data_IF_443048887551
#
_entry.id   IF_443048887551
#
_cell.length_a   1.000
_cell.length_b   1.000
_cell.length_c   1.000
_cell.angle_alpha   90.00
_cell.angle_beta   90.00
_cell.angle_gamma   90.00
#
_symmetry.space_group_name_H-M   'P 1'
#
loop_
_entity.id
_entity.type
_entity.pdbx_description
1 polymer ?
#
# COMPACT_ATOMS: atom_id res chain seq x y z
N UNK A 1 -6.55 33.30 19.04
CA UNK A 1 -7.61 31.96 19.31
C UNK A 1 -7.92 31.46 17.62
N UNK A 2 -7.43 32.27 16.37
CA UNK A 2 -7.48 31.90 15.04
C UNK A 2 -6.26 30.78 14.93
N UNK A 3 -4.96 31.14 15.25
CA UNK A 3 -4.33 29.97 15.18
C UNK A 3 -4.78 28.11 16.26
N UNK A 4 -5.53 28.64 17.13
CA UNK A 4 -6.50 27.25 17.60
C UNK A 4 -7.62 26.61 16.54
N UNK A 5 -7.94 27.22 15.97
CA UNK A 5 -9.08 27.16 15.30
C UNK A 5 -8.30 26.21 13.45
N UNK A 6 -7.53 27.12 13.03
CA UNK A 6 -6.58 26.25 12.63
C UNK A 6 -5.71 24.74 12.55
N UNK A 7 -5.20 24.95 13.78
CA UNK A 7 -5.01 23.01 14.31
C UNK A 7 -5.57 22.61 14.75
N UNK A 8 -7.27 23.08 15.05
CA UNK A 8 -8.33 21.65 15.24
C UNK A 8 -8.83 21.60 13.90
N UNK A 9 -8.85 22.39 13.05
CA UNK A 9 -8.97 21.85 11.86
C UNK A 9 -8.36 21.22 10.80
N UNK A 10 -6.98 21.90 11.17
CA UNK A 10 -6.02 20.43 10.30
C UNK A 10 -5.50 19.26 10.92
N UNK A 11 -6.26 19.17 12.15
CA UNK A 11 -6.58 18.15 12.79
C UNK A 11 -7.66 17.22 12.56
N UNK A 12 -9.06 17.62 12.55
CA UNK A 12 -9.94 17.03 11.44
C UNK A 12 -10.09 16.65 10.43
N UNK A 13 -9.07 17.56 9.40
CA UNK A 13 -8.55 16.67 8.27
C UNK A 13 -8.12 15.78 7.99
N UNK A 14 -6.82 15.60 8.88
CA UNK A 14 -6.27 14.76 8.91
C UNK A 14 -6.91 13.32 9.59
N UNK A 15 -7.76 13.75 10.63
CA UNK A 15 -8.52 12.25 11.03
C UNK A 15 -9.43 12.32 10.19
N UNK A 16 -9.96 12.59 9.04
CA UNK A 16 -10.90 12.54 8.24
C UNK A 16 -9.92 11.69 7.01
N UNK A 17 -8.68 11.89 6.58
CA UNK A 17 -8.43 11.39 5.53
C UNK A 17 -7.92 9.80 6.38
N UNK A 18 -7.44 9.76 7.67
CA UNK A 18 -7.19 8.69 8.94
C UNK A 18 -8.71 7.62 8.55
N UNK A 19 -10.15 8.31 9.00
CA UNK A 19 -10.88 7.33 8.78
C UNK A 19 -11.13 6.91 7.37
N UNK A 20 -11.27 7.92 6.55
CA UNK A 20 -10.91 7.07 4.99
C UNK A 20 -10.32 5.92 4.59
N UNK A 21 -9.11 6.03 5.03
CA UNK A 21 -8.20 5.27 4.65
C UNK A 21 -8.33 3.93 5.47
N UNK A 22 -8.65 3.76 6.65
CA UNK A 22 -9.29 2.63 7.07
C UNK A 22 -10.85 2.55 6.52
N UNK A 23 -11.30 3.06 6.34
CA UNK A 23 -12.60 2.50 5.18
C UNK A 23 -12.11 1.76 4.55
N UNK A 24 -11.74 2.30 3.59
CA UNK A 24 -10.86 1.96 2.52
C UNK A 24 -9.94 0.74 2.16
N UNK A 25 -9.11 0.32 3.45
CA UNK A 25 -8.72 -1.23 4.15
C UNK A 25 -9.95 -2.21 4.28
N UNK A 26 -10.94 -1.81 5.16
CA UNK A 26 -11.85 -2.41 5.20
C UNK A 26 -12.88 -2.98 4.03
N UNK A 27 -12.98 -2.36 3.01
CA UNK A 27 -13.79 -2.55 1.62
C UNK A 27 -12.74 -3.07 0.93
N UNK A 28 -11.53 -3.54 0.75
CA UNK A 28 -11.25 -4.27 0.79
C UNK A 28 -10.04 -5.32 1.04
N UNK A 29 -10.54 -5.19 2.04
CA UNK A 29 -10.28 -6.81 3.11
C UNK A 29 -10.50 -7.95 2.32
N UNK A 30 -11.50 -8.65 1.56
CA UNK A 30 -11.91 -9.44 0.74
C UNK A 30 -11.21 -9.58 -0.07
N UNK A 31 -10.43 -8.40 -0.65
CA UNK A 31 -10.05 -8.21 -1.99
C UNK A 31 -8.43 -9.42 -2.03
N UNK A 32 -8.12 -10.44 -2.52
CA UNK A 32 -7.04 -10.76 -2.96
C UNK A 32 -5.57 -9.80 -3.12
N UNK A 33 -4.54 -10.31 -3.13
CA UNK A 33 -3.50 -9.44 -3.09
C UNK A 33 -3.47 -8.23 -2.84
N UNK A 34 -4.54 -7.39 -1.99
CA UNK A 34 -4.43 -5.98 -1.80
C UNK A 34 -3.95 -5.59 -0.36
N UNK A 35 -3.02 -4.40 -0.62
CA UNK A 35 -2.14 -3.80 0.88
C UNK A 35 -2.89 -3.20 1.36
N UNK A 36 -2.59 -3.18 2.48
CA UNK A 36 -3.26 -2.34 3.43
C UNK A 36 -2.06 -0.64 3.76
N UNK A 37 -3.14 0.08 3.77
CA UNK A 37 -2.51 1.10 3.72
C UNK A 37 -2.53 2.15 5.28
N UNK A 38 -1.63 2.51 5.90
CA UNK A 38 -1.24 3.23 7.00
C UNK A 38 -1.11 4.11 6.86
N UNK A 39 -2.10 5.85 7.65
CA UNK A 39 -1.58 6.97 7.61
C UNK A 39 -1.19 7.25 8.46
N UNK A 40 0.08 7.95 8.07
CA UNK A 40 1.16 8.49 9.50
C UNK A 40 1.27 10.13 9.33
N UNK A 41 0.47 10.61 10.55
CA UNK A 41 0.71 11.45 10.66
C UNK A 41 1.72 12.20 11.29
N UNK A 42 2.64 13.44 10.63
CA UNK A 42 3.84 14.17 11.33
C UNK A 42 3.08 15.48 11.91
N UNK A 43 4.14 16.19 12.99
CA UNK A 43 3.91 17.26 13.25
C UNK A 43 4.09 17.77 12.07
N UNK A 44 3.86 19.38 11.81
CA UNK A 44 3.89 19.82 10.89
C UNK A 44 5.86 20.67 11.46
N UNK A 45 6.95 20.25 9.92
CA UNK A 45 8.04 20.54 10.58
C UNK A 45 8.46 21.83 10.59
N UNK A 46 9.05 22.51 11.41
CA UNK A 46 9.43 23.94 12.07
C UNK A 46 10.68 24.55 10.49
N UNK A 47 10.59 23.43 10.40
CA UNK A 47 11.95 23.55 9.47
C UNK A 47 11.05 24.91 7.70
N UNK A 48 9.69 24.49 7.64
CA UNK A 48 8.55 25.48 6.92
C UNK A 48 8.56 26.14 7.08
N UNK A 49 8.08 26.67 8.56
CA UNK A 49 7.80 27.76 9.45
C UNK A 49 8.96 28.50 9.24
N UNK A 50 9.91 28.35 10.21
CA UNK A 50 11.28 29.39 9.44
C UNK A 50 11.85 29.47 8.20
N UNK A 51 11.21 28.71 7.05
CA UNK A 51 11.68 29.26 5.59
C UNK A 51 10.49 30.11 5.43
N UNK A 52 9.51 30.14 6.04
CA UNK A 52 8.10 30.87 5.59
C UNK A 52 8.23 32.55 6.33
N UNK A 53 9.98 32.46 6.97
CA UNK A 53 10.12 34.12 7.61
C UNK A 53 9.28 33.86 8.88
N UNK A 54 9.42 32.76 9.69
CA UNK A 54 9.29 32.82 10.97
C UNK A 54 10.53 32.74 11.58
N UNK A 55 10.94 34.11 11.99
CA UNK A 55 11.53 34.38 12.47
C UNK A 55 12.14 33.72 14.57
N UNK A 56 13.37 33.13 13.97
CA UNK A 56 13.81 32.65 15.38
C UNK A 56 14.07 33.91 16.25
N UNK A 57 13.61 34.01 17.52
CA UNK A 57 13.73 35.27 18.45
C UNK A 57 14.42 34.36 19.25
N UNK A 58 15.45 33.58 19.23
CA UNK A 58 16.61 33.18 19.68
C UNK A 58 17.20 33.90 20.75
N UNK A 59 16.17 34.35 22.32
CA UNK A 59 17.01 34.74 23.36
C UNK A 59 15.81 34.64 24.53
N UNK A 60 16.24 33.80 25.43
CA UNK A 60 15.77 33.35 26.90
C UNK A 60 14.96 32.22 26.73
N UNK A 61 15.16 31.46 27.65
CA UNK A 61 14.49 29.92 27.75
C UNK A 61 12.81 29.74 27.60
N UNK A 62 12.71 29.24 26.19
CA UNK A 62 11.53 28.39 25.75
C UNK A 62 11.31 27.44 26.68
N UNK A 63 10.16 27.58 27.85
CA UNK A 63 9.61 26.73 28.27
C UNK A 63 8.15 25.87 27.53
N UNK A 64 9.47 24.81 26.59
CA UNK A 64 8.33 24.25 25.62
C UNK A 64 7.90 25.11 24.37
N UNK A 65 7.76 24.59 23.01
CA UNK A 65 7.11 25.00 21.70
C UNK A 65 5.69 24.39 21.94
N UNK A 66 4.91 25.50 21.50
CA UNK A 66 3.33 24.57 20.83
C UNK A 66 3.33 24.57 19.36
N UNK A 67 2.86 23.40 19.44
CA UNK A 67 2.32 23.01 18.14
C UNK A 67 1.63 23.25 17.44
N UNK A 68 2.02 24.10 16.23
CA UNK A 68 1.17 24.55 14.93
C UNK A 68 -0.03 24.12 14.20
N UNK A 69 0.30 22.83 14.14
CA UNK A 69 -0.98 21.95 13.62
C UNK A 69 -0.32 19.95 13.01
N UNK A 70 -0.75 19.34 12.17
CA UNK A 70 -0.61 18.22 12.20
C UNK A 70 -1.56 17.98 10.66
N UNK A 71 -0.07 17.66 9.71
CA UNK A 71 -0.43 17.19 8.33
C UNK A 71 -0.35 15.16 8.19
N UNK A 72 -1.46 15.45 7.51
CA UNK A 72 -1.14 13.50 7.27
C UNK A 72 -0.31 13.72 6.11
N UNK A 73 1.32 13.34 5.78
CA UNK A 73 2.01 13.72 4.87
C UNK A 73 1.49 12.57 3.56
N UNK A 74 1.18 11.35 4.07
CA UNK A 74 1.88 9.96 3.06
C UNK A 74 0.62 8.53 3.54
N UNK A 75 0.50 8.20 2.69
CA UNK A 75 0.36 6.58 3.06
C UNK A 75 1.04 5.52 2.66
N UNK A 76 1.72 4.98 3.77
CA UNK A 76 2.67 4.11 3.65
C UNK A 76 1.29 2.60 3.65
N UNK A 77 2.09 2.19 2.58
CA UNK A 77 1.70 0.96 1.80
C UNK A 77 2.15 -0.27 2.81
N UNK A 78 1.75 -1.59 3.29
CA UNK A 78 2.23 -1.95 4.12
C UNK A 78 2.48 -3.51 3.04
N UNK A 79 3.34 -3.98 2.79
CA UNK A 79 4.21 -4.40 0.85
C UNK A 79 4.40 -6.46 1.89
N UNK A 80 3.83 -6.17 3.23
CA UNK A 80 4.09 -7.80 3.97
C UNK A 80 3.31 -9.09 3.20
N UNK A 81 3.29 -9.68 3.17
CA UNK A 81 2.70 -10.83 2.89
C UNK A 81 1.31 -11.26 3.44
N UNK A 82 0.30 -11.29 3.48
CA UNK A 82 -0.69 -11.25 3.47
C UNK A 82 -1.21 -12.96 3.89
N UNK A 83 -2.04 -14.38 4.70
CA UNK A 83 -2.40 -14.96 4.76
C UNK A 83 -3.01 -16.08 3.34
N UNK A 84 -2.20 -16.86 2.83
CA UNK A 84 -2.81 -17.84 2.20
C UNK A 84 -4.32 -18.65 2.08
N UNK A 85 -5.39 -18.14 1.20
CA UNK A 85 -6.33 -18.89 1.33
C UNK A 85 -6.08 -19.65 0.16
N UNK A 86 -6.81 -20.89 0.33
CA UNK A 86 -6.94 -22.29 -1.06
C UNK A 86 -8.40 -22.25 -1.21
N UNK A 87 -8.42 -22.47 -2.85
CA UNK A 87 -9.34 -22.00 -3.75
C UNK A 87 -9.68 -23.26 -4.79
N UNK A 88 -8.74 -23.77 -4.86
CA UNK A 88 -9.08 -25.38 -5.41
C UNK A 88 -8.92 -24.52 -6.89
N UNK A 89 -9.38 -23.17 -7.64
CA UNK A 89 -9.14 -22.62 -9.05
C UNK A 89 -7.84 -22.85 -9.33
N UNK A 90 -7.22 -23.62 -10.42
CA UNK A 90 -6.24 -23.65 -11.21
C UNK A 90 -5.91 -22.48 -11.78
N UNK A 91 -6.65 -21.37 -12.18
CA UNK A 91 -6.36 -20.18 -12.97
C UNK A 91 -5.65 -18.98 -11.32
N UNK A 92 -6.52 -19.63 -10.12
CA UNK A 92 -5.52 -18.69 -9.35
C UNK A 92 -4.36 -19.17 -8.25
N UNK A 93 -3.37 -18.13 -8.69
CA UNK A 93 -1.99 -18.49 -8.39
C UNK A 93 -1.64 -17.04 -7.46
N UNK A 94 -0.96 -17.89 -6.19
CA UNK A 94 -0.37 -17.13 -4.88
C UNK A 94 0.87 -16.55 -5.18
N UNK A 95 1.36 -15.56 -4.74
CA UNK A 95 3.18 -15.49 -4.90
C UNK A 95 3.86 -15.45 -3.49
N UNK A 96 4.26 -16.34 -3.39
CA UNK A 96 5.38 -16.50 -1.91
C UNK A 96 6.91 -15.56 -2.27
N UNK A 97 6.93 -14.96 -1.11
CA UNK A 97 8.04 -13.65 -1.71
C UNK A 97 9.05 -13.60 -0.52
N UNK A 98 9.86 -14.63 -0.12
CA UNK A 98 10.73 -14.26 1.29
C UNK A 98 12.09 -14.56 0.65
N UNK A 99 12.38 -12.83 -0.22
CA UNK A 99 13.56 -12.45 -0.56
C UNK A 99 14.50 -11.96 0.57
N UNK A 100 15.63 -12.83 0.59
CA UNK A 100 16.81 -12.78 1.89
C UNK A 100 17.50 -11.49 1.12
N UNK A 101 17.52 -10.28 1.74
CA UNK A 101 18.75 -9.61 1.67
C UNK A 101 20.26 -9.53 2.50
N UNK A 102 21.15 -10.33 1.76
CA UNK A 102 22.42 -11.00 2.38
C UNK A 102 22.55 -9.97 3.77
N UNK A 103 23.40 -9.71 4.94
CA UNK A 103 23.45 -9.11 6.13
C UNK A 103 22.78 -8.47 6.59
N UNK A 104 20.93 -8.25 6.11
CA UNK A 104 19.92 -7.57 6.64
C UNK A 104 18.84 -8.42 7.37
N UNK A 105 18.10 -8.11 8.44
CA UNK A 105 17.19 -8.84 9.64
C UNK A 105 16.12 -8.00 9.43
N UNK A 106 14.80 -8.10 8.39
CA UNK A 106 14.41 -7.43 8.44
C UNK A 106 13.00 -7.24 9.65
N UNK A 107 12.51 -5.83 10.02
CA UNK A 107 11.92 -6.11 11.28
C UNK A 107 10.60 -6.53 11.09
N UNK A 108 9.28 -6.54 12.07
CA UNK A 108 7.55 -6.37 11.55
C UNK A 108 7.26 -5.68 10.56
N UNK A 109 7.69 -4.60 10.09
CA UNK A 109 7.34 -3.50 9.30
C UNK A 109 8.17 -4.29 7.73
N UNK A 110 8.97 -4.80 7.82
CA UNK A 110 9.54 -5.16 6.42
C UNK A 110 10.91 -4.58 6.12
N UNK A 111 11.21 -3.50 7.27
CA UNK A 111 12.37 -2.49 7.15
C UNK A 111 13.28 -3.07 7.84
N UNK A 112 14.89 -2.69 7.21
CA UNK A 112 15.95 -3.11 8.18
C UNK A 112 16.55 -1.97 8.01
N UNK A 113 17.71 -1.71 9.04
CA UNK A 113 18.66 -0.55 9.53
C UNK A 113 19.44 -0.82 9.93
N UNK A 114 20.77 -0.76 9.03
CA UNK A 114 22.20 -0.69 9.03
C UNK A 114 23.03 -0.07 10.44
N UNK A 115 23.96 -0.53 10.52
CA UNK A 115 24.97 0.35 11.72
C UNK A 115 25.18 1.45 11.37
N UNK A 116 25.20 1.79 9.81
CA UNK A 116 25.69 3.18 9.68
C UNK A 116 23.90 4.33 8.89
N UNK A 117 23.04 4.00 9.63
CA UNK A 117 21.61 4.42 9.87
C UNK A 117 21.00 4.43 7.91
N UNK A 118 21.46 3.33 6.89
CA UNK A 118 20.75 3.40 6.01
C UNK A 118 19.56 1.99 6.01
N UNK A 119 18.54 2.77 5.50
CA UNK A 119 17.19 2.26 5.39
C UNK A 119 17.20 0.74 4.24
N UNK A 120 17.01 0.01 4.06
CA UNK A 120 16.94 -1.16 3.74
C UNK A 120 15.79 -1.61 3.81
N UNK A 121 14.51 -1.63 2.85
CA UNK A 121 13.26 -2.21 2.51
C UNK A 121 13.30 -3.69 1.94
N UNK A 122 12.49 -4.70 2.45
CA UNK A 122 12.50 -5.81 1.95
C UNK A 122 11.99 -6.09 0.78
N UNK A 123 12.68 -6.96 -0.58
CA UNK A 123 12.19 -6.65 -1.82
C UNK A 123 10.93 -7.59 -1.71
N UNK A 124 10.22 -7.55 -2.90
CA UNK A 124 9.07 -8.06 -3.20
C UNK A 124 8.60 -8.17 -4.27
N UNK A 125 8.52 -9.37 -5.26
CA UNK A 125 8.14 -9.78 -6.33
C UNK A 125 6.60 -9.77 -6.70
N UNK A 126 6.05 -9.33 -7.93
CA UNK A 126 4.81 -9.43 -8.25
C UNK A 126 4.43 -9.67 -9.37
N UNK A 127 3.25 -9.94 -9.90
CA UNK A 127 3.30 -10.42 -11.63
C UNK A 127 2.98 -8.91 -12.19
N UNK A 128 3.68 -9.43 -13.54
CA UNK A 128 3.73 -8.43 -14.65
C UNK A 128 2.44 -8.26 -15.41
N UNK A 129 1.73 -7.16 -15.56
CA UNK A 129 0.29 -6.97 -16.04
C UNK A 129 0.21 -5.94 -17.38
N UNK A 130 -0.24 -6.20 -18.48
CA UNK A 130 -0.48 -4.95 -19.15
C UNK A 130 -2.01 -4.51 -19.36
N UNK A 131 -2.12 -3.26 -19.57
CA UNK A 131 -3.15 -2.82 -19.89
C UNK A 131 -3.68 -2.80 -21.29
N UNK A 132 -5.08 -2.71 -21.38
CA UNK A 132 -5.42 -2.25 -22.55
C UNK A 132 -4.56 -1.45 -23.64
N UNK A 133 -4.11 0.15 -22.85
CA UNK A 133 -3.13 0.91 -23.78
C UNK A 133 -1.48 0.48 -23.88
N UNK A 134 -1.54 -0.93 -23.63
CA UNK A 134 -0.26 -1.50 -23.34
C UNK A 134 1.17 -1.55 -22.62
N UNK A 135 0.24 -0.36 -21.66
CA UNK A 135 1.36 0.04 -20.38
C UNK A 135 1.45 -1.32 -19.40
N UNK A 136 2.58 -1.41 -18.66
CA UNK A 136 3.17 -2.41 -18.29
C UNK A 136 2.59 -1.80 -16.64
N UNK A 137 1.90 -2.78 -15.87
CA UNK A 137 1.93 -2.91 -14.65
C UNK A 137 1.87 -4.11 -13.66
N UNK A 138 1.80 -3.68 -11.91
CA UNK A 138 1.82 -4.99 -11.25
C UNK A 138 0.69 -4.73 -10.25
N UNK A 139 1.16 -6.42 -9.97
CA UNK A 139 -0.28 -6.64 -9.09
C UNK A 139 0.75 -7.90 -8.34
N UNK A 140 -0.19 -7.92 -7.19
CA UNK A 140 0.09 -8.72 -6.24
C UNK A 140 -1.57 -9.71 -6.68
N UNK A 141 -2.71 -9.81 -6.91
CA UNK A 141 -3.41 -10.27 -7.07
C UNK A 141 -3.62 -11.56 -8.20
N UNK A 142 -3.76 -12.61 -7.68
CA UNK A 142 -3.45 -13.95 -7.88
C UNK A 142 -4.70 -14.41 -9.15
N UNK A 143 -5.95 -13.50 -8.60
CA UNK A 143 -7.08 -14.16 -9.65
C UNK A 143 -7.64 -13.89 -10.59
N UNK A 144 -6.81 -14.67 -11.54
CA UNK A 144 -6.75 -14.83 -13.22
C UNK A 144 -7.99 -15.22 -13.53
N UNK A 145 -8.09 -14.66 -14.55
CA UNK A 145 -9.51 -15.70 -16.00
C UNK A 145 -8.99 -15.37 -17.12
N UNK A 146 -9.73 -16.47 -17.92
CA UNK A 146 -9.11 -16.69 -19.53
C UNK A 146 -10.57 -16.02 -20.59
N UNK A 147 -10.28 -15.18 -21.26
CA UNK A 147 -10.58 -14.62 -21.71
C UNK A 147 -11.12 -16.08 -23.16
N UNK A 148 -11.89 -15.82 -23.94
CA UNK A 148 -12.63 -16.47 -25.10
C UNK A 148 -11.17 -16.90 -26.44
N UNK A 149 -10.48 -16.11 -26.10
CA UNK A 149 -8.82 -16.37 -27.37
C UNK A 149 -8.09 -16.86 -26.16
N UNK A 150 -8.19 -17.43 -25.30
CA UNK A 150 -7.03 -18.29 -24.48
C UNK A 150 -6.13 -17.12 -23.49
N UNK A 151 -5.98 -16.00 -23.59
CA UNK A 151 -5.25 -15.34 -22.86
C UNK A 151 -5.69 -15.36 -21.46
N UNK A 152 -5.24 -15.23 -20.45
CA UNK A 152 -4.49 -15.25 -18.92
C UNK A 152 -4.92 -13.92 -18.78
N UNK A 153 -5.84 -13.38 -17.80
CA UNK A 153 -6.30 -12.03 -18.02
C UNK A 153 -6.92 -11.80 -16.42
N UNK A 154 -6.14 -10.42 -15.78
CA UNK A 154 -7.26 -10.44 -14.34
C UNK A 154 -8.23 -9.92 -14.48
N UNK A 155 -9.03 -9.51 -13.19
CA UNK A 155 -10.50 -9.34 -12.97
C UNK A 155 -11.02 -7.90 -13.76
N UNK A 156 -9.89 -7.29 -13.99
CA UNK A 156 -10.26 -6.24 -14.87
C UNK A 156 -9.84 -6.08 -16.18
N UNK A 157 -9.67 -7.43 -16.95
CA UNK A 157 -9.06 -7.52 -18.11
C UNK A 157 -7.87 -7.12 -18.46
N UNK A 158 -6.97 -7.16 -17.51
CA UNK A 158 -5.51 -6.57 -17.89
C UNK A 158 -4.32 -7.72 -18.40
N UNK A 159 -4.00 -8.30 -19.53
CA UNK A 159 -3.41 -9.12 -19.63
C UNK A 159 -2.22 -9.33 -18.82
N UNK A 160 -2.04 -11.03 -18.71
CA UNK A 160 -0.60 -11.57 -17.33
C UNK A 160 0.55 -11.49 -18.71
N UNK A 161 1.52 -10.76 -18.27
CA UNK A 161 2.44 -11.16 -19.13
C UNK A 161 3.73 -12.04 -18.88
N UNK A 162 4.26 -12.84 -20.31
CA UNK A 162 4.92 -14.08 -20.13
C UNK A 162 6.40 -13.07 -19.88
N UNK A 163 7.62 -13.96 -19.54
CA UNK A 163 9.14 -13.80 -19.16
C UNK A 163 9.29 -13.90 -20.76
N UNK A 164 8.78 -13.77 -22.29
CA UNK A 164 9.14 -13.09 -23.20
C UNK A 164 8.35 -12.21 -23.72
N UNK A 165 7.87 -11.24 -22.75
CA UNK A 165 6.74 -10.31 -22.60
C UNK A 165 5.84 -10.11 -23.51
N UNK A 166 5.06 -11.23 -24.13
CA UNK A 166 4.05 -11.61 -24.87
C UNK A 166 2.88 -12.09 -23.58
N UNK A 167 1.55 -11.89 -23.54
CA UNK A 167 0.65 -11.97 -23.25
C UNK A 167 0.77 -13.60 -23.12
N UNK A 168 0.37 -14.30 -21.49
CA UNK A 168 0.36 -15.73 -21.29
C UNK A 168 -1.01 -16.27 -22.27
N UNK A 169 -0.79 -16.94 -23.15
CA UNK A 169 -2.19 -17.66 -24.19
C UNK A 169 -1.82 -19.21 -23.81
N UNK A 170 -3.17 -19.83 -22.98
CA UNK A 170 -3.32 -20.92 -22.86
C UNK A 170 -4.44 -21.68 -23.95
N UNK A 171 -4.07 -22.29 -25.06
CA UNK A 171 -4.85 -23.16 -25.71
C UNK A 171 -5.60 -24.62 -25.56
N UNK A 172 -6.83 -24.33 -24.17
CA UNK A 172 -7.50 -25.25 -24.02
C UNK A 172 -8.02 -25.33 -22.53
N UNK A 173 -8.30 -26.26 -21.67
CA UNK A 173 -8.75 -26.06 -20.30
C UNK A 173 -7.46 -25.69 -19.34
N UNK A 174 -7.87 -24.62 -18.81
CA UNK A 174 -7.20 -24.56 -17.59
C UNK A 174 -6.98 -25.63 -16.41
N UNK A 175 -7.84 -26.83 -16.26
CA UNK A 175 -7.62 -27.45 -15.34
C UNK A 175 -6.80 -28.69 -15.77
N UNK A 176 -6.32 -28.68 -16.60
CA UNK A 176 -5.35 -29.74 -17.77
C UNK A 176 -3.67 -28.73 -17.29
N UNK A 177 -4.09 -27.79 -17.26
CA UNK A 177 -2.67 -26.41 -16.29
C UNK A 177 -2.17 -26.86 -15.42
N UNK A 178 -0.94 -27.09 -14.60
CA UNK A 178 -0.22 -27.16 -13.98
C UNK A 178 1.23 -25.91 -13.56
N UNK A 179 0.87 -24.92 -13.28
CA UNK A 179 2.00 -24.07 -13.11
C UNK A 179 2.92 -24.59 -11.68
N UNK A 180 4.31 -24.82 -12.51
CA UNK A 180 5.40 -25.06 -11.44
C UNK A 180 5.85 -23.97 -10.33
N UNK A 181 6.62 -24.18 -9.36
CA UNK A 181 7.00 -23.33 -8.59
C UNK A 181 7.80 -21.74 -8.91
N UNK A 182 8.58 -22.08 -10.37
CA UNK A 182 9.28 -21.04 -11.08
C UNK A 182 8.50 -20.26 -11.95
N UNK A 183 6.89 -20.72 -12.10
CA UNK A 183 6.09 -19.79 -12.92
C UNK A 183 6.13 -20.58 -14.36
N UNK A 184 6.32 -21.85 -14.47
CA UNK A 184 6.70 -22.47 -16.05
C UNK A 184 5.40 -23.33 -16.21
N UNK A 185 3.80 -23.08 -16.91
CA UNK A 185 3.28 -23.62 -17.45
C UNK A 185 3.90 -24.96 -18.01
N UNK A 186 3.05 -25.81 -17.19
CA UNK A 186 3.11 -27.76 -17.97
C UNK A 186 1.53 -27.85 -18.18
N UNK A 187 1.32 -28.86 -18.93
CA UNK A 187 0.21 -29.76 -19.39
C UNK A 187 0.33 -31.12 -18.70
N UNK A 188 -0.81 -31.27 -17.90
CA UNK A 188 -1.02 -31.94 -16.62
C UNK A 188 -0.95 -33.65 -17.64
N UNK A 189 -1.82 -33.27 -18.83
CA UNK A 189 -2.19 -34.51 -19.29
C UNK A 189 -0.58 -35.44 -19.94
N UNK A 190 0.38 -34.32 -20.40
CA UNK A 190 1.23 -34.66 -21.07
C UNK A 190 2.43 -34.49 -20.40
N UNK A 191 2.85 -34.21 -19.70
CA UNK A 191 3.31 -33.39 -18.33
C UNK A 191 4.54 -32.60 -19.02
N UNK A 192 4.58 -32.10 -20.17
CA UNK A 192 5.39 -31.41 -20.86
C UNK A 192 4.98 -29.88 -20.72
N UNK A 193 6.30 -29.09 -21.18
CA UNK A 193 6.23 -27.61 -20.88
C UNK A 193 5.25 -26.96 -21.67
N UNK A 194 4.80 -26.24 -21.77
CA UNK A 194 3.94 -25.23 -22.46
C UNK A 194 4.72 -23.87 -23.29
N UNK A 195 6.06 -24.26 -23.12
CA UNK A 195 6.97 -23.12 -23.22
C UNK A 195 6.41 -21.34 -22.70
N UNK A 196 5.60 -21.71 -22.19
CA UNK A 196 5.24 -20.05 -21.36
C UNK A 196 5.38 -20.35 -19.95
N UNK A 197 6.12 -19.23 -19.68
CA UNK A 197 6.42 -18.89 -18.45
C UNK A 197 6.37 -17.46 -17.48
N UNK A 198 5.11 -17.28 -16.20
CA UNK A 198 4.81 -16.13 -15.92
C UNK A 198 5.89 -14.98 -15.70
N UNK A 199 6.16 -13.93 -16.10
CA UNK A 199 6.63 -12.54 -15.62
C UNK A 199 6.84 -12.83 -14.55
N UNK A 200 7.38 -12.50 -13.75
CA UNK A 200 7.56 -12.16 -11.82
C UNK A 200 8.52 -11.14 -11.89
N UNK A 201 8.28 -9.62 -11.87
CA UNK A 201 8.96 -8.60 -11.33
C UNK A 201 9.37 -8.69 -9.67
N UNK A 202 10.75 -8.19 -9.34
CA UNK A 202 11.20 -7.91 -8.14
C UNK A 202 11.74 -6.43 -8.43
N UNK A 203 10.61 -6.21 -7.21
CA UNK A 203 11.05 -5.00 -6.72
C UNK A 203 12.06 -4.64 -5.57
N UNK A 204 12.95 -3.89 -5.82
CA UNK A 204 13.97 -3.85 -4.63
C UNK A 204 13.52 -3.02 -3.71
N UNK A 205 12.48 -1.54 -3.57
CA UNK A 205 12.13 -0.71 -3.03
C UNK A 205 10.70 -0.98 -2.91
N UNK A 206 9.91 -1.27 -2.23
CA UNK A 206 8.18 -1.23 -2.32
C UNK A 206 7.53 -0.15 -2.05
N UNK A 207 8.10 0.84 -1.65
CA UNK A 207 7.68 2.26 -1.40
C UNK A 207 8.13 2.94 -2.46
N UNK A 208 8.03 3.10 -3.51
CA UNK A 208 8.22 3.54 -4.60
C UNK A 208 7.31 2.49 -5.68
N UNK A 209 6.48 1.64 -5.37
CA UNK A 209 5.09 1.46 -6.28
C UNK A 209 3.93 2.32 -5.31
N UNK A 210 3.71 2.70 -6.79
CA UNK A 210 2.12 3.50 -6.21
C UNK A 210 0.97 3.07 -6.62
N UNK A 211 0.14 3.04 -5.73
CA UNK A 211 -1.37 2.16 -5.84
C UNK A 211 -2.00 2.81 -7.07
N UNK A 212 -2.33 2.44 -8.04
CA UNK A 212 -3.37 3.15 -9.08
C UNK A 212 -5.33 2.22 -8.77
N UNK A 213 -5.58 1.49 -8.14
CA UNK A 213 -6.40 1.02 -8.03
C UNK A 213 -6.23 -0.46 -8.55
N UNK A 214 -7.58 -1.17 -8.03
CA UNK A 214 -8.12 -2.59 -8.53
C UNK A 214 -6.90 -3.55 -7.99
N UNK A 215 -5.77 -3.24 -6.66
CA UNK A 215 -4.76 -3.88 -6.58
C UNK A 215 -3.75 -4.00 -7.42
N UNK A 216 -3.97 -2.84 -8.43
CA UNK A 216 -2.57 -2.63 -9.38
C UNK A 216 -1.52 -1.48 -8.75
N UNK A 217 -0.30 -1.73 -8.96
CA UNK A 217 0.58 -0.73 -8.71
C UNK A 217 1.68 -0.15 -10.04
N UNK A 218 1.69 1.27 -9.89
CA UNK A 218 2.79 1.71 -10.97
C UNK A 218 3.64 1.52 -10.71
N UNK A 219 5.42 1.31 -10.92
CA UNK A 219 6.65 1.99 -10.23
C UNK A 219 6.53 3.21 -10.77
N UNK A 220 7.11 4.08 -9.67
CA UNK A 220 7.65 5.26 -9.83
C UNK A 220 9.52 5.63 -9.69
N UNK A 221 10.07 4.33 -9.28
CA UNK A 221 11.27 4.53 -8.76
C UNK A 221 12.12 4.93 -9.98
N UNK A 222 13.62 4.58 -9.95
CA UNK A 222 14.62 4.31 -10.88
C UNK A 222 14.68 2.96 -11.76
N UNK A 223 14.71 3.16 -13.45
CA UNK A 223 14.47 1.82 -14.02
C UNK A 223 15.53 0.59 -13.62
N UNK A 224 16.51 0.57 -12.64
CA UNK A 224 17.57 -0.54 -11.73
C UNK A 224 16.61 -0.62 -10.73
N UNK A 225 16.08 -0.33 -10.11
CA UNK A 225 14.73 -1.08 -9.10
C UNK A 225 14.18 -1.80 -9.38
N UNK A 226 13.77 -2.16 -10.63
CA UNK A 226 12.63 -3.60 -11.16
C UNK A 226 14.05 -4.19 -11.96
N UNK A 227 13.59 -5.79 -11.30
CA UNK A 227 14.54 -6.61 -11.90
C UNK A 227 13.55 -7.53 -11.93
N UNK A 228 13.90 -8.26 -13.02
CA UNK A 228 13.09 -9.84 -13.26
C UNK A 228 13.26 -10.46 -11.91
N UNK A 229 12.82 -11.33 -11.21
CA UNK A 229 13.42 -12.35 -10.48
C UNK A 229 14.29 -13.65 -10.95
N UNK A 230 15.23 -13.71 -10.20
CA UNK A 230 16.29 -14.47 -11.07
C UNK A 230 16.10 -15.80 -9.78
N UNK A 231 16.59 -17.05 -10.26
CA UNK A 231 16.44 -18.57 -9.75
C UNK A 231 16.89 -18.66 -7.86
N UNK A 232 17.49 -17.56 -7.76
CA UNK A 232 18.63 -17.13 -6.60
C UNK A 232 17.67 -16.87 -4.94
N UNK A 233 16.61 -15.49 -5.68
CA UNK A 233 15.30 -15.33 -5.13
C UNK A 233 14.34 -16.30 -4.64
N UNK A 234 13.90 -16.05 -3.01
CA UNK A 234 13.54 -17.07 -2.79
C UNK A 234 11.95 -16.77 -3.06
N UNK A 235 11.86 -16.65 -4.39
CA UNK A 235 10.16 -16.54 -4.89
C UNK A 235 9.55 -17.84 -5.28
N UNK A 236 8.26 -18.09 -5.16
CA UNK A 236 7.51 -19.15 -5.10
C UNK A 236 6.20 -18.62 -6.10
N UNK A 237 5.82 -19.57 -6.97
CA UNK A 237 4.09 -19.44 -7.24
C UNK A 237 3.59 -21.03 -6.78
N UNK A 238 2.30 -20.66 -6.06
CA UNK A 238 1.41 -21.69 -5.39
C UNK A 238 0.01 -21.64 -6.25
N UNK A 239 -0.40 -22.86 -7.48
CA UNK A 239 -1.44 -22.65 -7.94
C UNK A 239 -2.29 -23.25 -7.01
N UNK A 240 -3.28 -22.61 -7.55
CA UNK A 240 -4.92 -22.84 -6.53
C UNK A 240 -5.23 -22.44 -5.03
N UNK A 241 -4.31 -20.85 -4.78
CA UNK A 241 -4.52 -20.56 -3.59
C UNK A 241 -3.84 -18.69 -4.02
N UNK A 242 -5.10 -18.34 -3.44
CA UNK A 242 -4.42 -16.70 -3.77
C UNK A 242 -4.28 -16.09 -2.03
N UNK A 243 -3.27 -15.16 -2.60
CA UNK A 243 -2.83 -14.04 -0.93
C UNK A 243 -4.32 -13.47 -0.30
N UNK A 244 -4.27 -13.36 0.67
CA UNK A 244 -5.68 -12.64 1.03
C UNK A 244 -5.09 -11.21 1.51
N UNK A 245 -5.66 -10.00 1.62
CA UNK A 245 -5.67 -8.79 2.00
C UNK A 245 -4.74 -8.64 3.11
N UNK A 246 -3.32 -8.20 3.54
CA UNK A 246 -2.91 -8.46 4.76
C UNK A 246 -3.56 -6.89 6.26
N UNK A 247 -4.87 -6.42 5.92
CA UNK A 247 -5.72 -5.77 6.64
C UNK A 247 -6.24 -6.57 7.75
N UNK A 248 -6.14 -6.15 8.91
CA UNK A 248 -6.85 -6.80 9.99
C UNK A 248 -7.67 -5.81 10.21
N UNK A 249 -9.11 -6.50 10.23
CA UNK A 249 -10.69 -6.36 10.56
C UNK A 249 -10.42 -5.43 12.11
N UNK A 250 -9.98 -6.47 13.11
CA UNK A 250 -10.23 -5.55 14.38
C UNK A 250 -9.53 -4.76 14.75
N UNK A 251 -8.16 -4.46 14.04
CA UNK A 251 -7.25 -3.60 14.00
C UNK A 251 -8.02 -2.17 13.68
N UNK A 252 -8.48 -2.61 12.15
CA UNK A 252 -8.60 -1.61 11.48
C UNK A 252 -10.37 -0.65 12.39
N UNK A 253 -11.54 -1.73 12.70
CA UNK A 253 -12.06 -1.25 13.68
C UNK A 253 -11.83 -0.03 14.87
N UNK A 254 -10.86 -0.45 15.41
CA UNK A 254 -10.29 0.05 16.78
C UNK A 254 -9.62 1.56 15.81
N UNK A 255 -9.51 1.52 15.15
CA UNK A 255 -8.34 2.41 14.18
C UNK A 255 -9.35 3.50 13.60
N UNK A 256 -10.86 3.15 13.40
CA UNK A 256 -11.93 3.87 12.77
C UNK A 256 -12.55 4.47 13.98
N UNK A 257 -12.73 3.64 15.02
CA UNK A 257 -13.13 4.28 16.55
C UNK A 257 -12.19 5.65 16.89
N UNK A 258 -11.30 5.08 16.93
CA UNK A 258 -9.90 6.07 17.27
C UNK A 258 -10.19 7.61 16.45
N UNK A 259 -10.02 7.42 15.36
CA UNK A 259 -10.32 8.44 14.45
C UNK A 259 -11.27 9.22 14.79
N UNK A 260 -12.40 8.33 14.59
CA UNK A 260 -14.12 9.23 14.94
C UNK A 260 -13.84 9.63 16.52
N UNK A 261 -13.55 9.01 17.78
CA UNK A 261 -13.13 10.03 18.61
C UNK A 261 -12.36 11.40 18.70
N UNK A 262 -11.33 11.17 17.96
CA UNK A 262 -9.99 12.37 18.01
C UNK A 262 -11.13 13.53 16.66
N UNK A 263 -12.09 13.03 15.89
CA UNK A 263 -12.41 14.06 15.23
C UNK A 263 -13.73 14.66 15.70
N UNK A 264 -14.71 13.90 16.63
CA UNK A 264 -15.50 14.91 17.72
C UNK A 264 -15.02 15.42 18.96
N UNK A 265 -13.74 14.72 19.47
CA UNK A 265 -13.07 15.86 20.53
C UNK A 265 -12.56 17.74 19.64
N UNK A 266 -11.77 17.08 18.34
CA UNK A 266 -11.75 18.36 17.94
C UNK A 266 -13.21 19.56 17.54
N UNK A 267 -13.80 18.65 17.44
CA UNK A 267 -15.14 19.26 16.86
C UNK A 267 -16.01 20.08 18.08
N UNK A 268 -15.64 19.47 19.05
CA UNK A 268 -15.48 20.18 20.60
C UNK A 268 -14.96 20.86 20.85
N UNK A 269 -13.61 21.20 20.36
CA UNK A 269 -12.56 22.57 21.02
C UNK A 269 -13.06 23.12 19.04
N UNK A 270 -13.70 23.21 18.30
CA UNK A 270 -13.95 24.27 17.66
C UNK A 270 -15.47 25.07 18.36
N UNK A 271 -16.46 23.90 18.76
CA UNK A 271 -17.47 24.92 19.43
C UNK A 271 -17.43 25.37 20.88
N UNK A 272 -16.38 25.21 21.39
CA UNK A 272 -15.58 26.14 22.72
C UNK A 272 -15.25 27.15 21.75
N UNK A 273 -14.70 27.10 20.78
CA UNK A 273 -13.89 28.45 20.33
C UNK A 273 -14.79 29.67 20.60
N UNK A 274 -15.73 28.88 19.20
CA UNK A 274 -16.85 29.38 18.49
C UNK A 274 -17.78 30.38 19.78
N UNK A 275 -18.77 29.62 21.00
CA UNK A 275 -19.41 29.86 22.35
C UNK A 275 -18.21 30.87 22.71
N UNK A 276 -17.19 30.91 23.19
CA UNK A 276 -15.76 31.76 23.33
C UNK A 276 -15.84 33.26 22.88
N UNK A 277 -15.87 33.14 21.22
CA UNK A 277 -16.18 34.41 20.66
C UNK A 277 -17.40 35.00 21.11
N UNK A 278 -18.59 34.03 20.72
CA UNK A 278 -20.05 34.65 20.82
C UNK A 278 -19.50 35.64 22.55
N UNK A 279 -19.78 35.06 23.34
CA UNK A 279 -19.64 35.45 24.72
C UNK A 279 -18.73 36.67 24.67
N UNK A 280 -17.69 36.87 23.74
CA UNK A 280 -16.84 38.08 23.97
C UNK A 280 -17.11 38.99 23.27
N UNK A 281 -17.43 38.61 22.06
CA UNK A 281 -18.67 39.68 20.99
C UNK A 281 -19.68 40.31 21.82
N UNK A 282 -21.06 39.50 22.85
CA UNK A 282 -22.25 40.25 23.39
C UNK A 282 -22.25 40.15 24.64
N UNK A 283 -21.34 39.64 25.29
CA UNK A 283 -21.35 39.87 27.06
C UNK A 283 -20.06 41.46 27.10
N UNK A 284 -18.97 41.06 26.47
CA UNK A 284 -18.26 42.36 27.06
C UNK A 284 -18.85 43.77 26.01
N UNK A 285 -19.11 43.62 25.59
CA UNK A 285 -19.99 45.11 24.77
C UNK A 285 -21.13 45.75 25.62
N UNK A 286 -21.56 44.96 26.88
CA UNK A 286 -23.01 45.37 27.14
C UNK A 286 -22.70 46.18 28.39
N UNK A 287 -22.90 47.42 27.84
CA UNK A 287 -23.01 48.29 29.46
C UNK A 287 -25.18 48.48 29.92
#
# INVERSE_FOLDING_TARGET
>A
MLRGLYTATSGMIAQQRRHDTVTNNIANLNTPGYKGTSSVNRAFPEMLIAAMGGQDSSASGSIGKLNTGVFAEENLIAMLQGDMMETDRSQDMALISDILVDGASFDASGKYVDAQGNVTYQPQAFFTVQTADGQVRYTRDGSFQTKEDGTLVTSEGMAVLGTNGQPINVQGSWENVTVSSDGTLYDRTTNQPLNQQLMLSKVSDPNQMIQEGNGVFRYAGQPNGLQQVQAGDRVSIRQGFLERSNVDSAQSAVDLMAALRAYSANQQVVKFYDSSLSKAVNDVGKV
#
